data_IF_183368805520
#
_entry.id   IF_183368805520
#
_cell.length_a   1.000
_cell.length_b   1.000
_cell.length_c   1.000
_cell.angle_alpha   90.00
_cell.angle_beta   90.00
_cell.angle_gamma   90.00
#
_symmetry.space_group_name_H-M   'P 1'
#
loop_
_entity.id
_entity.type
_entity.pdbx_description
1 polymer ?
#
# COMPACT_ATOMS: atom_id res chain seq x y z
N UNK A 1 11.51 4.76 -20.75
CA UNK A 1 11.36 4.22 -18.75
C UNK A 1 10.36 5.81 -18.77
N UNK A 2 9.26 5.42 -18.06
CA UNK A 2 8.10 5.93 -17.65
C UNK A 2 8.62 5.71 -15.94
N UNK A 3 7.93 6.59 -14.96
CA UNK A 3 7.58 6.30 -13.62
C UNK A 3 8.58 6.35 -13.12
N UNK A 4 8.60 6.24 -11.39
CA UNK A 4 9.65 6.42 -10.67
C UNK A 4 11.10 5.23 -10.44
N UNK A 5 12.51 5.41 -10.68
CA UNK A 5 13.13 4.76 -10.83
C UNK A 5 14.55 4.73 -10.52
N UNK A 6 15.29 3.60 -10.32
CA UNK A 6 16.74 3.88 -9.74
C UNK A 6 18.08 3.72 -11.22
N UNK A 7 18.37 4.35 -11.53
CA UNK A 7 19.55 4.13 -12.82
C UNK A 7 20.95 4.48 -12.21
N UNK A 8 21.83 3.62 -11.74
CA UNK A 8 23.17 3.23 -11.57
C UNK A 8 23.98 3.39 -12.97
N UNK A 9 24.50 4.60 -13.49
CA UNK A 9 25.24 5.02 -13.92
C UNK A 9 26.78 3.94 -14.34
N UNK A 10 27.53 3.69 -15.82
CA UNK A 10 28.94 2.67 -15.39
C UNK A 10 30.13 3.86 -14.98
N UNK A 11 29.59 5.07 -14.70
CA UNK A 11 30.52 5.99 -14.31
C UNK A 11 30.79 5.89 -12.85
N UNK A 12 29.71 5.10 -12.35
CA UNK A 12 29.42 5.24 -10.81
C UNK A 12 28.68 5.91 -9.86
N UNK A 13 28.00 6.90 -11.19
CA UNK A 13 26.81 7.86 -10.50
C UNK A 13 25.67 7.08 -10.43
N UNK A 14 24.51 7.69 -9.64
CA UNK A 14 23.27 7.27 -9.56
C UNK A 14 22.26 7.98 -9.25
N UNK A 15 21.29 7.71 -9.86
CA UNK A 15 20.38 8.77 -10.36
C UNK A 15 18.76 7.63 -9.36
N UNK A 16 17.73 8.26 -8.47
CA UNK A 16 17.07 8.08 -8.20
C UNK A 16 15.62 9.16 -8.10
N UNK A 17 15.01 8.95 -8.99
CA UNK A 17 13.93 9.81 -9.08
C UNK A 17 12.76 9.28 -10.54
N UNK A 18 11.66 10.23 -10.58
CA UNK A 18 10.79 10.22 -11.32
C UNK A 18 11.20 10.29 -13.18
N UNK A 19 11.04 9.35 -13.59
CA UNK A 19 11.29 9.50 -15.04
C UNK A 19 10.28 9.84 -15.90
N UNK A 20 10.72 10.41 -17.42
CA UNK A 20 9.33 10.97 -18.37
C UNK A 20 10.05 10.04 -19.77
N UNK A 21 9.93 9.21 -20.67
CA UNK A 21 10.43 9.27 -21.69
C UNK A 21 11.85 9.18 -21.74
N UNK A 22 12.30 8.19 -20.96
CA UNK A 22 13.80 8.18 -20.76
C UNK A 22 14.56 8.84 -19.94
N UNK A 23 13.83 10.47 -19.85
CA UNK A 23 14.68 11.45 -19.07
C UNK A 23 14.20 11.14 -18.06
N UNK A 24 14.88 12.20 -16.85
CA UNK A 24 14.53 12.27 -15.65
C UNK A 24 13.66 13.45 -15.64
N UNK A 25 12.97 13.41 -14.92
CA UNK A 25 11.46 14.54 -14.76
C UNK A 25 11.00 14.33 -13.50
N UNK A 26 10.32 15.73 -12.41
CA UNK A 26 10.20 15.54 -11.51
C UNK A 26 10.97 15.57 -10.67
N UNK A 27 10.78 15.26 -9.23
CA UNK A 27 11.06 14.91 -7.72
C UNK A 27 12.32 13.93 -8.36
N UNK A 28 13.85 13.88 -8.30
CA UNK A 28 14.67 13.21 -7.76
C UNK A 28 15.96 13.69 -7.43
N UNK A 29 16.79 12.56 -6.84
CA UNK A 29 17.97 12.74 -6.26
C UNK A 29 19.30 12.00 -7.16
N UNK A 30 20.20 12.84 -8.02
CA UNK A 30 21.91 12.70 -8.79
C UNK A 30 22.77 12.27 -7.49
N UNK A 31 23.28 11.12 -7.14
CA UNK A 31 24.83 10.84 -6.59
C UNK A 31 25.57 10.44 -7.46
N UNK A 32 26.70 11.75 -7.26
CA UNK A 32 27.89 11.69 -7.71
C UNK A 32 28.72 9.93 -7.16
N UNK A 33 29.77 10.02 -8.09
CA UNK A 33 30.79 8.90 -7.44
C UNK A 33 31.74 9.16 -6.19
N UNK A 34 31.72 10.30 -5.77
CA UNK A 34 32.27 11.13 -4.67
C UNK A 34 31.47 10.67 -3.76
N UNK A 35 30.36 10.87 -4.05
CA UNK A 35 28.95 10.67 -2.66
C UNK A 35 28.21 12.08 -2.15
N UNK A 36 28.86 12.72 -3.05
CA UNK A 36 27.97 14.03 -3.56
C UNK A 36 26.98 13.93 -4.20
N UNK A 37 25.59 14.81 -3.34
CA UNK A 37 24.17 14.37 -3.79
C UNK A 37 23.81 15.98 -4.16
N UNK A 38 22.69 15.84 -5.47
CA UNK A 38 22.36 16.74 -5.59
C UNK A 38 20.77 16.68 -5.94
N UNK A 39 20.02 17.17 -5.19
CA UNK A 39 18.42 16.35 -5.29
C UNK A 39 17.37 17.76 -5.32
N UNK A 40 16.23 17.77 -6.21
CA UNK A 40 15.79 18.82 -6.86
C UNK A 40 14.57 18.70 -7.76
N UNK A 41 14.06 19.61 -8.52
CA UNK A 41 13.04 19.34 -9.18
C UNK A 41 13.44 19.21 -10.92
N UNK A 42 13.35 17.47 -11.49
CA UNK A 42 14.17 17.80 -13.09
C UNK A 42 13.11 17.84 -13.58
N UNK A 43 13.73 18.46 -15.49
CA UNK A 43 12.97 18.82 -16.04
C UNK A 43 13.60 18.36 -17.37
N UNK A 44 13.35 17.30 -18.26
CA UNK A 44 13.99 17.12 -19.15
C UNK A 44 15.26 16.87 -19.05
N UNK A 45 15.46 16.01 -18.11
CA UNK A 45 16.78 15.86 -17.24
C UNK A 45 18.00 16.61 -17.11
N UNK A 46 17.66 18.35 -17.05
CA UNK A 46 17.98 19.39 -16.29
C UNK A 46 17.63 19.60 -15.28
N UNK A 47 18.58 19.69 -13.87
CA UNK A 47 17.80 19.76 -12.88
C UNK A 47 17.20 21.51 -12.39
N UNK A 48 16.46 21.50 -11.56
CA UNK A 48 16.33 22.65 -11.54
C UNK A 48 16.79 23.03 -10.48
N UNK A 49 18.00 24.36 -9.99
CA UNK A 49 18.44 24.48 -9.22
C UNK A 49 17.84 26.45 -9.12
N UNK A 50 16.93 26.46 -8.39
CA UNK A 50 16.96 28.07 -7.72
C UNK A 50 18.00 28.78 -7.80
N UNK A 51 18.29 29.80 -8.67
CA UNK A 51 19.73 30.55 -8.74
C UNK A 51 19.58 30.93 -7.04
N UNK A 52 20.65 30.62 -6.67
CA UNK A 52 21.05 31.21 -5.01
C UNK A 52 21.46 32.21 -5.29
N UNK A 53 20.91 33.77 -5.93
CA UNK A 53 21.46 35.02 -5.97
C UNK A 53 20.90 35.72 -4.95
N UNK A 54 20.76 35.62 -3.45
CA UNK A 54 20.82 36.66 -2.35
C UNK A 54 20.90 35.43 -1.03
N UNK A 55 21.98 34.97 -0.13
CA UNK A 55 21.92 35.00 0.90
C UNK A 55 23.39 35.17 1.20
N UNK A 56 23.65 36.47 1.71
CA UNK A 56 24.72 36.81 2.60
C UNK A 56 24.97 36.27 3.88
N UNK A 57 24.69 34.93 4.15
CA UNK A 57 24.92 33.81 5.47
C UNK A 57 26.18 33.04 5.27
N UNK A 58 26.60 32.06 5.56
CA UNK A 58 27.45 31.25 4.75
C UNK A 58 26.99 29.60 5.54
N UNK A 59 25.56 29.36 4.99
CA UNK A 59 24.85 28.58 5.48
C UNK A 59 25.51 27.59 3.74
N UNK A 60 25.71 26.28 3.82
CA UNK A 60 26.43 25.13 3.03
C UNK A 60 24.97 25.13 1.97
N UNK A 61 24.57 25.11 0.84
CA UNK A 61 23.49 25.33 -0.33
C UNK A 61 22.82 23.09 -0.11
N UNK A 62 23.47 22.97 0.55
CA UNK A 62 23.45 21.12 0.94
C UNK A 62 22.08 21.29 1.84
N UNK A 63 22.12 22.41 2.91
CA UNK A 63 21.17 21.79 3.99
C UNK A 63 20.08 22.36 3.95
N UNK A 64 19.68 22.72 2.72
CA UNK A 64 18.25 23.48 2.24
C UNK A 64 17.25 22.40 1.45
N UNK A 65 18.13 21.48 0.91
CA UNK A 65 17.85 20.53 -0.62
C UNK A 65 17.37 19.14 0.92
N UNK A 66 18.54 19.02 1.66
CA UNK A 66 18.68 17.73 2.54
C UNK A 66 17.33 17.59 3.76
N UNK A 67 16.49 19.03 3.96
CA UNK A 67 15.44 19.23 4.68
C UNK A 67 13.98 18.63 3.79
N UNK A 68 14.03 19.18 2.75
CA UNK A 68 12.61 18.71 2.03
C UNK A 68 12.93 17.24 1.69
N UNK A 69 14.11 16.74 1.23
CA UNK A 69 14.26 15.13 1.01
C UNK A 69 13.59 14.76 1.88
N UNK A 70 14.47 14.62 2.90
CA UNK A 70 14.48 13.89 4.04
C UNK A 70 12.92 13.81 4.80
N UNK A 71 12.27 14.83 4.63
CA UNK A 71 10.67 15.18 4.60
C UNK A 71 9.93 13.97 4.06
N UNK A 72 10.23 14.63 2.44
CA UNK A 72 9.21 13.68 1.75
C UNK A 72 9.76 12.33 1.58
N UNK A 73 10.73 11.38 1.86
CA UNK A 73 10.86 10.07 2.85
C UNK A 73 10.41 9.64 3.92
N UNK A 74 10.24 10.86 4.74
CA UNK A 74 9.95 10.40 6.11
C UNK A 74 8.45 10.11 6.07
N UNK A 75 7.95 11.51 5.14
CA UNK A 75 6.49 10.83 4.53
C UNK A 75 5.61 9.97 3.89
N UNK A 76 7.41 9.47 2.87
CA UNK A 76 6.48 8.52 2.21
C UNK A 76 6.99 7.36 2.65
N UNK A 77 7.76 7.21 4.15
CA UNK A 77 7.30 5.72 4.95
C UNK A 77 6.54 5.81 5.91
N UNK A 78 6.19 6.71 6.35
CA UNK A 78 5.08 6.97 7.35
C UNK A 78 3.28 6.39 6.72
N UNK A 79 3.69 6.69 5.15
CA UNK A 79 2.26 6.40 4.51
C UNK A 79 2.47 5.28 3.82
N UNK A 80 3.54 4.33 3.90
CA UNK A 80 4.34 3.06 3.11
C UNK A 80 3.47 2.09 4.45
N UNK A 81 3.85 2.19 5.85
CA UNK A 81 3.99 1.48 7.08
C UNK A 81 2.55 1.81 7.26
N UNK A 82 1.67 2.61 6.95
CA UNK A 82 0.31 2.81 7.65
C UNK A 82 -0.49 2.01 6.25
N UNK A 83 0.06 2.03 5.39
CA UNK A 83 -0.65 1.05 4.03
C UNK A 83 -0.75 -0.47 4.64
N UNK A 84 0.68 -0.79 4.73
CA UNK A 84 0.50 -2.29 5.32
C UNK A 84 -0.06 -2.59 6.96
N UNK A 85 -0.35 -1.59 7.76
CA UNK A 85 -1.27 -1.88 8.95
C UNK A 85 -2.83 -1.93 8.37
N UNK A 86 -3.34 -1.41 7.47
CA UNK A 86 -4.41 -1.08 6.97
C UNK A 86 -4.68 -2.58 6.03
N UNK A 87 -3.68 -3.49 5.12
CA UNK A 87 -3.44 -4.14 4.85
C UNK A 87 -4.23 -5.71 5.62
N UNK A 88 -3.31 -5.38 6.75
CA UNK A 88 -3.53 -6.40 7.98
C UNK A 88 -5.11 -6.21 8.41
N UNK A 89 -5.43 -5.47 8.22
CA UNK A 89 -6.61 -5.05 9.41
C UNK A 89 -7.73 -5.42 8.46
N UNK A 90 -7.80 -5.16 7.40
CA UNK A 90 -8.30 -5.58 6.19
C UNK A 90 -8.78 -7.19 5.86
N UNK A 91 -7.23 -7.75 5.79
CA UNK A 91 -7.41 -9.50 6.88
C UNK A 91 -7.95 -9.59 7.29
N UNK A 92 -8.11 -9.32 8.95
CA UNK A 92 -8.39 -9.78 9.94
C UNK A 92 -9.99 -9.45 9.75
N UNK A 93 -10.66 -8.23 9.28
CA UNK A 93 -11.91 -8.27 8.80
C UNK A 93 -12.82 -8.71 8.31
N UNK A 94 -11.96 -9.57 6.75
CA UNK A 94 -12.61 -10.39 5.75
C UNK A 94 -12.16 -11.71 6.48
N UNK A 95 -11.68 -12.07 7.49
CA UNK A 95 -11.68 -13.88 8.09
C UNK A 95 -13.10 -13.44 9.33
N UNK A 96 -12.64 -12.13 9.55
CA UNK A 96 -14.19 -12.29 10.60
C UNK A 96 -15.20 -12.18 10.29
N UNK A 97 -15.41 -11.61 8.99
CA UNK A 97 -16.94 -11.52 8.26
C UNK A 97 -17.10 -13.34 7.75
N UNK A 98 -16.15 -14.10 6.84
CA UNK A 98 -16.21 -15.51 6.66
C UNK A 98 -16.37 -16.58 7.64
N UNK A 99 -16.22 -15.98 8.71
CA UNK A 99 -16.01 -16.74 10.11
C UNK A 99 -17.72 -16.52 10.40
N UNK A 100 -18.05 -15.51 10.33
CA UNK A 100 -19.57 -14.94 11.14
C UNK A 100 -20.20 -15.75 9.88
N UNK A 101 -20.17 -15.50 8.99
CA UNK A 101 -21.44 -15.89 7.75
C UNK A 101 -21.37 -17.57 7.68
N UNK A 102 -20.15 -18.48 7.97
CA UNK A 102 -20.13 -19.74 7.78
C UNK A 102 -20.89 -20.06 9.09
N UNK A 103 -20.97 -19.68 10.29
CA UNK A 103 -21.84 -19.86 11.33
C UNK A 103 -23.41 -19.59 11.35
N UNK A 104 -23.61 -18.36 10.67
CA UNK A 104 -24.97 -17.97 10.74
C UNK A 104 -25.19 -19.18 9.22
N UNK A 105 -25.13 -19.83 8.74
CA UNK A 105 -25.36 -20.67 7.23
C UNK A 105 -25.22 -22.00 7.79
N UNK A 106 -24.32 -22.07 9.25
CA UNK A 106 -24.59 -23.53 9.49
C UNK A 106 -25.60 -23.45 10.67
N UNK A 107 -25.82 -22.68 11.14
CA UNK A 107 -27.16 -22.43 11.66
C UNK A 107 -28.58 -22.41 11.51
N UNK A 108 -28.47 -21.51 10.36
CA UNK A 108 -29.83 -21.82 8.83
C UNK A 108 -30.05 -23.52 8.69
N UNK A 109 -28.48 -24.24 8.08
CA UNK A 109 -29.18 -25.41 7.78
C UNK A 109 -29.30 -26.64 9.18
N UNK A 110 -28.55 -26.34 10.04
CA UNK A 110 -29.06 -27.24 11.19
C UNK A 110 -30.37 -26.87 11.71
N UNK A 111 -31.12 -26.04 11.84
CA UNK A 111 -32.66 -25.13 11.92
C UNK A 111 -33.57 -26.07 10.97
N UNK A 112 -32.90 -25.40 9.29
CA UNK A 112 -34.20 -26.67 8.69
C UNK A 112 -33.88 -28.03 8.78
N UNK A 113 -32.86 -28.73 9.32
CA UNK A 113 -32.38 -29.87 9.48
C UNK A 113 -33.67 -30.55 10.93
N UNK A 114 -33.29 -30.20 11.73
CA UNK A 114 -34.11 -29.55 12.49
C UNK A 114 -35.99 -30.07 12.03
N UNK A 115 -36.31 -29.13 12.15
CA UNK A 115 -37.38 -28.79 11.30
C UNK A 115 -38.02 -30.12 10.04
N UNK A 116 -37.36 -30.48 9.44
CA UNK A 116 -37.33 -31.72 8.51
C UNK A 116 -37.37 -33.02 9.36
N UNK A 117 -36.58 -32.74 10.29
CA UNK A 117 -36.42 -33.69 11.26
C UNK A 117 -37.74 -34.72 12.35
N UNK A 118 -38.45 -33.20 12.57
CA UNK A 118 -39.89 -33.28 13.40
C UNK A 118 -40.91 -33.66 11.92
N UNK A 119 -40.73 -33.56 11.27
CA UNK A 119 -41.62 -33.64 10.25
C UNK A 119 -41.54 -34.90 9.95
N UNK A 120 -40.46 -35.82 9.75
CA UNK A 120 -40.70 -37.07 9.48
C UNK A 120 -40.86 -37.97 10.58
N UNK A 121 -40.71 -37.55 11.87
CA UNK A 121 -41.40 -38.25 13.06
C UNK A 121 -42.33 -38.02 13.38
N UNK A 122 -43.57 -37.29 13.26
CA UNK A 122 -44.87 -36.88 12.97
C UNK A 122 -45.68 -37.76 12.24
N UNK A 123 -44.75 -38.16 10.98
CA UNK A 123 -45.48 -38.64 10.08
C UNK A 123 -45.57 -40.44 10.29
N UNK A 124 -44.64 -40.66 11.35
CA UNK A 124 -44.65 -41.98 11.64
C UNK A 124 -45.21 -42.50 12.54
N UNK A 125 -46.22 -41.81 13.39
CA UNK A 125 -46.76 -41.65 14.50
C UNK A 125 -48.39 -41.70 14.04
N UNK A 126 -48.73 -41.60 12.84
CA UNK A 126 -49.92 -41.61 12.33
C UNK A 126 -50.53 -42.73 11.84
N UNK A 127 -50.08 -44.26 12.48
CA UNK A 127 -50.73 -45.72 12.13
C UNK A 127 -52.14 -45.47 12.19
N UNK A 128 -52.74 -45.86 11.25
CA UNK A 128 -54.36 -45.99 11.48
C UNK A 128 -54.58 -47.22 12.95
N UNK A 129 -55.86 -46.56 13.18
CA UNK A 129 -56.45 -47.19 14.24
C UNK A 129 -56.85 -48.62 13.74
N UNK A 130 -56.99 -49.77 13.72
CA UNK A 130 -57.86 -50.88 13.22
C UNK A 130 -59.23 -50.58 13.82
N UNK A 131 -60.19 -50.12 12.79
CA UNK A 131 -61.82 -50.65 13.32
C UNK A 131 -61.86 -51.99 13.10
N UNK A 132 -62.49 -52.25 14.43
CA UNK A 132 -63.34 -53.22 14.94
C UNK A 132 -63.66 -54.45 13.82
#
# INVERSE_FOLDING_TARGET
>A
MHGFGLYSFANGHRYEGAWHEGRRQGLGMYTFRNGETQAGHWQNGILDIPSTQNTTHPVSPVAIYHSKVLNAVQEARRAADKAYDVAKVDERVNKAVAAANRAANAARVAAVKAVQKQMHHNSNNNVPIPIV
#
